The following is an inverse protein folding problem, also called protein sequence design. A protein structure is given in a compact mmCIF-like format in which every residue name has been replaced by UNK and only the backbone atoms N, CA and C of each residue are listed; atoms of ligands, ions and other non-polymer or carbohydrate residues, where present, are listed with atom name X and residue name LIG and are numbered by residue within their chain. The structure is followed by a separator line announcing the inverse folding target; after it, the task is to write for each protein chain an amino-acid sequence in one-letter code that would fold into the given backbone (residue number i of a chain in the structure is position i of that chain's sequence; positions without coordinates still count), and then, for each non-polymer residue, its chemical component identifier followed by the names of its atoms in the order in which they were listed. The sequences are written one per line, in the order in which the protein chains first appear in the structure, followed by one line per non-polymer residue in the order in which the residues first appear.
data_IF_687953661273
#
_entry.id   IF_687953661273
#
_cell.length_a   1.000
_cell.length_b   1.000
_cell.length_c   1.000
_cell.angle_alpha   90.00
_cell.angle_beta   90.00
_cell.angle_gamma   90.00
#
_symmetry.space_group_name_H-M   'P 1'
#
loop_
_entity.id
_entity.type
_entity.pdbx_description
1 polymer ?
#
# COMPACT_ATOMS: atom_id res chain seq x y z
N UNK A 1 -20.50 51.38 -10.67
CA UNK A 1 -19.62 51.04 -10.21
C UNK A 1 -19.82 50.03 -8.44
N UNK A 2 -21.07 49.61 -8.59
CA UNK A 2 -21.82 48.60 -7.57
C UNK A 2 -22.38 47.38 -8.32
N UNK A 3 -22.63 47.22 -9.37
CA UNK A 3 -22.99 46.03 -9.90
C UNK A 3 -22.21 45.11 -10.05
N UNK A 4 -20.84 45.09 -10.69
CA UNK A 4 -19.52 43.96 -10.65
C UNK A 4 -18.98 43.83 -9.00
N UNK A 5 -18.98 43.86 -8.37
CA UNK A 5 -18.87 43.45 -7.08
C UNK A 5 -19.75 42.58 -6.43
N UNK A 6 -20.74 42.85 -6.69
CA UNK A 6 -22.40 41.87 -6.31
C UNK A 6 -22.07 40.44 -7.00
N UNK A 7 -21.84 40.84 -8.16
CA UNK A 7 -21.48 39.61 -9.48
C UNK A 7 -20.43 38.91 -9.00
N UNK A 8 -19.32 39.37 -8.65
CA UNK A 8 -18.06 38.75 -8.39
C UNK A 8 -17.72 37.67 -6.71
N UNK A 9 -19.10 38.65 -5.94
CA UNK A 9 -19.25 37.71 -4.74
C UNK A 9 -20.38 36.46 -4.93
N UNK A 10 -21.25 36.71 -5.86
CA UNK A 10 -21.95 35.25 -5.74
C UNK A 10 -21.13 34.45 -7.28
N UNK A 11 -19.99 34.66 -7.84
CA UNK A 11 -19.43 33.68 -8.51
C UNK A 11 -18.32 32.96 -7.25
N UNK A 12 -17.67 33.80 -6.27
CA UNK A 12 -17.20 32.84 -5.84
C UNK A 12 -18.16 31.97 -4.71
N UNK A 13 -19.53 31.86 -4.56
CA UNK A 13 -20.18 31.10 -4.08
C UNK A 13 -20.57 30.04 -4.38
N UNK A 14 -20.51 30.19 -5.74
CA UNK A 14 -20.52 29.27 -6.88
C UNK A 14 -19.33 28.53 -7.02
N UNK A 15 -18.27 28.69 -6.18
CA UNK A 15 -17.46 27.36 -6.45
C UNK A 15 -17.60 26.30 -5.49
N UNK A 16 -18.30 25.28 -6.33
CA UNK A 16 -18.76 23.99 -5.59
C UNK A 16 -17.57 23.23 -4.94
N UNK A 17 -17.11 23.44 -3.47
CA UNK A 17 -16.41 22.15 -3.35
C UNK A 17 -16.42 21.52 -3.52
N UNK A 18 -15.70 20.16 -4.41
CA UNK A 18 -15.83 19.20 -4.89
C UNK A 18 -15.30 18.56 -3.48
N UNK A 19 -16.51 18.74 -2.27
CA UNK A 19 -16.31 17.97 -0.56
C UNK A 19 -16.29 16.53 -1.48
N UNK A 20 -14.94 15.52 -0.87
CA UNK A 20 -15.13 14.51 -1.29
C UNK A 20 -16.70 13.78 -0.40
N UNK A 21 -17.10 13.14 -1.69
CA UNK A 21 -18.43 12.76 -1.36
C UNK A 21 -17.86 10.76 -0.69
N UNK A 22 -17.68 10.69 0.23
CA UNK A 22 -17.82 9.62 0.65
C UNK A 22 -18.82 8.91 0.95
N UNK A 23 -18.91 7.62 0.46
CA UNK A 23 -19.38 6.59 1.31
C UNK A 23 -18.82 5.79 2.56
N UNK A 24 -19.76 5.57 3.93
CA UNK A 24 -19.01 4.52 4.12
C UNK A 24 -18.63 2.72 3.93
N UNK A 25 -17.30 2.36 4.23
CA UNK A 25 -17.09 0.97 3.64
C UNK A 25 -17.99 0.23 4.69
N UNK A 26 -18.45 -0.46 4.38
CA UNK A 26 -19.43 -1.59 4.73
C UNK A 26 -18.90 -3.42 4.89
N UNK A 27 -19.23 -3.91 5.75
CA UNK A 27 -19.18 -5.55 5.30
C UNK A 27 -17.31 -5.61 6.09
N UNK A 28 -16.50 -4.74 6.31
CA UNK A 28 -15.12 -4.66 7.49
C UNK A 28 -15.50 -3.82 8.53
N UNK A 29 -14.57 -4.77 9.53
CA UNK A 29 -14.78 -4.14 10.86
C UNK A 29 -13.16 -4.25 10.98
N UNK A 30 -13.30 -2.93 12.08
CA UNK A 30 -11.32 -2.71 12.59
C UNK A 30 -10.58 -2.98 11.34
N UNK A 31 -10.64 -2.01 10.21
CA UNK A 31 -9.52 -1.72 9.53
C UNK A 31 -8.61 -1.13 10.20
N UNK A 32 -7.27 -2.07 9.62
CA UNK A 32 -5.61 -0.87 10.00
C UNK A 32 -5.15 -0.41 9.18
N UNK A 33 -4.85 -0.91 7.96
CA UNK A 33 -4.42 -1.11 6.43
C UNK A 33 -5.06 -1.05 5.61
N UNK A 34 -4.76 -0.15 4.37
CA UNK A 34 -5.39 -0.60 3.20
C UNK A 34 -4.65 -0.25 2.14
N UNK A 35 -4.60 -0.59 0.65
CA UNK A 35 -3.91 -0.48 0.01
C UNK A 35 -4.37 -0.86 -1.48
N UNK A 36 -4.04 0.17 -2.56
CA UNK A 36 -4.87 0.14 -3.62
C UNK A 36 -4.15 0.27 -4.81
N UNK A 37 -4.49 -0.63 -5.78
CA UNK A 37 -3.22 0.00 -7.34
C UNK A 37 -4.03 -1.30 -8.30
N UNK A 38 -3.93 -1.03 -9.50
CA UNK A 38 -4.43 -1.54 -10.62
C UNK A 38 -5.81 -1.92 -10.34
N UNK A 39 -6.30 -1.45 -10.22
CA UNK A 39 -8.34 -1.74 -9.91
C UNK A 39 -8.54 -2.60 -9.06
N UNK A 40 -7.52 -2.84 -8.26
CA UNK A 40 -7.64 -3.74 -7.07
C UNK A 40 -7.54 -2.87 -5.90
N UNK A 41 -7.97 -3.74 -4.47
CA UNK A 41 -7.87 -3.07 -3.17
C UNK A 41 -7.96 -4.89 -2.02
N UNK A 42 -6.73 -4.40 -1.13
CA UNK A 42 -5.90 -5.11 -0.47
C UNK A 42 -6.35 -4.25 1.06
N UNK A 43 -6.46 -5.15 2.46
CA UNK A 43 -6.43 -4.55 3.23
C UNK A 43 -6.63 -5.49 4.44
N UNK A 44 -5.82 -5.19 5.61
CA UNK A 44 -5.84 -5.58 6.66
C UNK A 44 -6.79 -5.16 7.60
N UNK A 45 -6.96 -6.01 9.39
CA UNK A 45 -7.92 -5.20 10.61
C UNK A 45 -6.78 -5.55 11.74
N UNK A 46 -7.14 -5.21 12.91
CA UNK A 46 -6.69 -4.47 13.88
C UNK A 46 -6.24 -6.21 14.58
N UNK A 47 -6.89 -7.01 13.64
CA UNK A 47 -6.74 -9.23 14.14
C UNK A 47 -5.43 -9.22 13.10
N UNK A 48 -5.09 -8.76 12.51
CA UNK A 48 -4.10 -8.94 11.12
C UNK A 48 -4.68 -10.38 9.75
N UNK A 49 -5.73 -9.65 9.96
CA UNK A 49 -6.91 -10.82 8.56
C UNK A 49 -6.53 -10.06 7.28
N UNK A 50 -5.86 -10.55 6.88
CA UNK A 50 -6.03 -9.88 5.36
C UNK A 50 -7.13 -10.23 4.86
N UNK A 51 -7.65 -9.21 3.52
CA UNK A 51 -8.91 -9.23 2.64
C UNK A 51 -8.14 -8.77 1.32
N UNK A 52 -9.47 -8.95 0.68
CA UNK A 52 -9.07 -8.98 -1.32
C UNK A 52 -10.60 -8.36 -1.41
N UNK A 53 -10.83 -7.17 -2.37
CA UNK A 53 -12.09 -6.45 -2.56
C UNK A 53 -12.43 -7.19 -3.95
N UNK A 54 -13.43 -8.02 -3.61
CA UNK A 54 -14.44 -8.29 -4.81
C UNK A 54 -15.47 -7.41 -4.94
N UNK A 55 -16.01 -7.04 -6.17
CA UNK A 55 -16.63 -6.14 -6.26
C UNK A 55 -17.09 -5.27 -5.07
N UNK A 56 -18.14 -5.49 -4.34
CA UNK A 56 -18.26 -4.72 -2.91
C UNK A 56 -17.72 -5.18 -1.96
N UNK A 57 -17.33 -7.08 -2.11
CA UNK A 57 -17.50 -7.89 -0.52
C UNK A 57 -15.85 -8.25 -0.30
N UNK A 58 -15.62 -8.05 1.00
CA UNK A 58 -14.43 -8.06 1.64
C UNK A 58 -14.13 -9.86 1.56
N UNK A 59 -13.30 -10.21 0.57
CA UNK A 59 -12.77 -12.01 0.99
C UNK A 59 -11.80 -11.92 1.70
N UNK A 60 -11.71 -13.15 2.88
CA UNK A 60 -10.86 -13.18 3.74
C UNK A 60 -9.43 -13.77 2.52
N UNK A 61 -8.57 -13.63 3.30
CA UNK A 61 -7.31 -14.19 2.55
C UNK A 61 -6.60 -15.05 3.41
N UNK A 62 -6.17 -16.00 3.45
CA UNK A 62 -5.66 -16.86 4.37
C UNK A 62 -4.76 -16.28 5.12
N UNK A 63 -3.57 -16.47 6.33
CA UNK A 63 -2.62 -16.29 6.84
C UNK A 63 -2.84 -14.81 7.73
N UNK A 64 -2.00 -13.85 8.21
CA UNK A 64 -1.93 -13.12 9.07
C UNK A 64 -0.89 -12.18 8.93
N UNK A 65 -1.46 -10.70 8.69
CA UNK A 65 -0.26 -9.96 7.80
C UNK A 65 -0.94 -8.12 8.56
N UNK A 66 0.36 -7.76 9.04
CA UNK A 66 0.28 -6.60 9.64
C UNK A 66 -0.58 -5.43 8.85
N UNK A 67 0.48 -5.85 7.29
CA UNK A 67 0.23 -5.08 6.22
C UNK A 67 0.68 -5.40 4.93
N UNK A 68 -0.72 -5.54 4.00
CA UNK A 68 -0.59 -5.31 2.43
C UNK A 68 -0.37 -4.85 1.95
N UNK A 69 -0.21 -4.91 0.26
CA UNK A 69 -0.18 -3.96 -0.97
C UNK A 69 -0.46 -4.87 -2.04
N UNK A 70 -1.05 -4.39 -3.03
CA UNK A 70 -1.72 -4.61 -4.10
C UNK A 70 -0.70 -3.43 -5.65
N UNK A 71 -0.37 -4.09 -6.40
CA UNK A 71 0.17 -2.81 -7.40
C UNK A 71 0.92 -4.18 -9.05
N UNK A 72 1.63 -3.58 -9.68
CA UNK A 72 2.34 -3.67 -10.61
C UNK A 72 3.56 -5.10 -10.51
N UNK A 73 3.62 -5.00 -9.16
CA UNK A 73 4.45 -5.88 -8.80
C UNK A 73 3.77 -7.16 -8.07
N UNK A 74 2.21 -7.63 -8.28
CA UNK A 74 1.50 -8.19 -7.50
C UNK A 74 0.86 -7.85 -6.33
N UNK A 75 0.67 -9.10 -5.23
CA UNK A 75 -0.20 -9.00 -3.86
C UNK A 75 1.34 -9.34 -2.93
N UNK A 76 1.47 -7.96 -2.06
CA UNK A 76 2.59 -8.22 -1.46
C UNK A 76 2.33 -8.46 0.13
N UNK A 77 2.66 -8.57 0.86
CA UNK A 77 2.71 -8.19 2.67
C UNK A 77 3.66 -8.74 3.37
N UNK A 78 3.56 -7.96 4.89
CA UNK A 78 3.99 -8.92 5.90
C UNK A 78 3.85 -9.07 6.88
N UNK A 79 3.96 -9.77 7.70
CA UNK A 79 3.15 -10.62 8.77
C UNK A 79 3.64 -9.53 10.39
N UNK A 80 3.40 -9.63 11.24
CA UNK A 80 4.07 -9.47 12.92
C UNK A 80 5.88 -9.40 13.21
N UNK A 81 5.83 -10.78 12.35
CA UNK A 81 7.23 -11.12 12.83
C UNK A 81 8.49 -10.43 11.65
N UNK A 82 7.71 -9.34 10.43
CA UNK A 82 8.39 -8.96 9.51
C UNK A 82 8.89 -9.96 8.47
N UNK A 83 8.04 -10.63 8.88
CA UNK A 83 8.80 -11.67 7.55
C UNK A 83 7.74 -11.20 6.34
N UNK A 84 8.15 -11.55 5.30
CA UNK A 84 7.76 -11.30 3.91
C UNK A 84 7.11 -12.00 3.26
N UNK A 85 6.05 -12.06 2.50
CA UNK A 85 5.30 -12.73 1.78
C UNK A 85 4.47 -12.25 0.10
N UNK A 86 4.60 -12.96 -0.20
CA UNK A 86 4.38 -12.66 -1.88
C UNK A 86 3.03 -14.24 -2.33
N UNK A 87 1.75 -13.15 -2.77
CA UNK A 87 0.41 -14.20 -2.95
C UNK A 87 0.68 -14.69 -3.92
N UNK A 88 0.55 -16.04 -4.29
CA UNK A 88 0.72 -16.57 -5.76
C UNK A 88 -0.05 -17.93 -5.77
N UNK A 89 -1.07 -17.60 -7.08
CA UNK A 89 -1.45 -18.62 -6.79
C UNK A 89 -2.77 -19.45 -5.98
N UNK A 90 -3.46 -18.00 -5.18
CA UNK A 90 -4.10 -18.24 -3.80
C UNK A 90 -3.22 -18.59 -2.79
N UNK A 91 -2.03 -18.31 -2.81
CA UNK A 91 -0.76 -18.89 -1.29
C UNK A 91 -0.24 -18.23 -1.66
N UNK A 92 0.10 -17.71 0.04
CA UNK A 92 1.35 -16.59 0.87
C UNK A 92 2.84 -17.34 0.54
N UNK A 93 3.50 -17.17 -0.54
CA UNK A 93 5.16 -17.89 -0.23
C UNK A 93 5.83 -16.92 0.33
N UNK A 94 6.92 -17.38 1.45
CA UNK A 94 7.51 -16.48 1.82
C UNK A 94 9.04 -15.94 0.68
N UNK A 95 9.19 -14.74 1.03
CA UNK A 95 10.68 -14.52 0.50
C UNK A 95 11.53 -14.33 1.33
N UNK A 96 12.58 -14.64 1.63
CA UNK A 96 13.58 -14.31 2.05
C UNK A 96 13.44 -12.25 2.55
N UNK A 97 14.05 -12.24 3.94
CA UNK A 97 14.64 -10.88 4.22
C UNK A 97 13.80 -10.54 5.64
N UNK A 98 13.80 -9.47 6.04
CA UNK A 98 12.54 -8.86 6.94
C UNK A 98 12.65 -7.86 7.18
N UNK A 99 10.99 -7.16 6.69
CA UNK A 99 10.35 -5.65 6.95
C UNK A 99 9.67 -5.46 7.41
N UNK A 100 9.12 -4.33 8.19
CA UNK A 100 8.03 -4.00 8.78
C UNK A 100 6.71 -3.44 7.95
N UNK A 101 7.46 -2.90 6.76
CA UNK A 101 6.32 -2.66 5.42
C UNK A 101 6.91 -2.45 4.31
N UNK A 102 6.24 -3.02 3.38
CA UNK A 102 6.23 -2.46 1.86
C UNK A 102 5.02 -2.00 1.00
N UNK A 103 5.57 -1.68 -0.20
CA UNK A 103 4.94 -1.02 -0.89
C UNK A 103 5.31 -2.09 -2.62
N UNK A 104 3.76 -2.30 -3.08
CA UNK A 104 4.10 -3.08 -4.83
C UNK A 104 3.84 -2.17 -5.75
N UNK A 105 3.48 -0.79 -5.60
CA UNK A 105 3.00 0.08 -6.75
C UNK A 105 3.99 0.56 -7.75
N UNK A 106 5.27 0.22 -7.21
CA UNK A 106 6.63 0.56 -8.63
C UNK A 106 6.33 -0.42 -9.81
N UNK A 107 6.34 0.10 -11.25
CA UNK A 107 6.50 -0.94 -12.13
C UNK A 107 7.76 -1.96 -12.07
N UNK A 108 6.47 -3.06 -11.80
CA UNK A 108 6.63 -4.15 -11.57
C UNK A 108 8.54 -4.72 -10.47
N UNK A 109 8.16 -3.95 -9.14
CA UNK A 109 9.45 -3.63 -8.35
C UNK A 109 8.58 -3.48 -7.22
N UNK A 110 9.02 -3.65 -6.06
CA UNK A 110 8.61 -3.76 -4.88
C UNK A 110 10.15 -2.86 -3.88
N UNK A 111 9.45 -1.97 -3.39
CA UNK A 111 10.35 -1.34 -2.15
C UNK A 111 9.59 -1.89 -0.56
N UNK A 112 10.34 -1.68 0.73
CA UNK A 112 9.82 -1.75 1.53
C UNK A 112 11.11 -0.84 2.72
N UNK A 113 10.74 -1.07 4.03
CA UNK A 113 11.73 -0.61 5.24
C UNK A 113 11.71 -1.76 5.97
N UNK A 114 12.94 -1.82 6.72
CA UNK A 114 13.41 -3.12 8.07
C UNK A 114 12.71 -2.35 9.22
N UNK A 115 12.52 -3.09 10.32
CA UNK A 115 12.89 -2.78 11.83
C UNK A 115 13.68 -1.32 12.31
N UNK A 116 14.71 -1.36 11.54
CA UNK A 116 15.72 -0.51 11.80
C UNK A 116 15.60 1.05 10.73
N UNK A 117 14.67 0.92 10.09
CA UNK A 117 14.27 2.29 9.08
C UNK A 117 15.94 2.16 7.91
N UNK A 118 16.26 1.16 7.87
CA UNK A 118 16.71 0.86 6.60
C UNK A 118 16.15 0.43 5.45
N UNK A 119 15.81 1.26 4.19
CA UNK A 119 15.16 1.06 2.72
C UNK A 119 15.83 0.15 1.99
N UNK A 120 14.81 -1.01 1.71
CA UNK A 120 15.75 -1.85 0.22
C UNK A 120 14.51 -1.96 -0.60
N UNK A 121 14.72 -1.97 -1.83
CA UNK A 121 14.51 -2.20 -2.94
C UNK A 121 14.61 -3.70 -3.86
N UNK A 122 13.48 -4.20 -4.57
CA UNK A 122 13.56 -5.81 -5.10
C UNK A 122 13.08 -5.07 -6.77
N UNK A 123 14.22 -5.43 -7.58
CA UNK A 123 13.94 -5.20 -9.08
C UNK A 123 12.91 -6.24 -10.01
N UNK A 124 12.49 -5.64 -11.04
CA UNK A 124 11.61 -6.46 -11.97
C UNK A 124 11.63 -7.86 -11.88
N UNK A 125 12.77 -8.23 -12.51
CA UNK A 125 13.61 -9.62 -12.66
C UNK A 125 13.21 -10.23 -11.38
N UNK A 126 13.16 -10.01 -9.81
CA UNK A 126 12.92 -10.43 -9.08
C UNK A 126 11.60 -10.91 -8.46
N UNK A 127 10.48 -9.97 -8.59
CA UNK A 127 9.48 -9.75 -8.54
C UNK A 127 8.63 -10.49 -9.60
N UNK A 128 8.90 -10.26 -10.67
CA UNK A 128 7.81 -11.50 -11.87
C UNK A 128 8.77 -12.89 -12.22
N UNK A 129 7.57 -14.07 -12.36
CA UNK A 129 7.94 -15.16 -12.53
C UNK A 129 8.10 -15.82 -10.53
N UNK A 130 8.44 -15.09 -9.63
CA UNK A 130 8.58 -16.13 -8.30
C UNK A 130 8.83 -17.62 -8.50
N UNK A 131 9.72 -17.96 -8.26
CA UNK A 131 9.68 -19.95 -8.57
C UNK A 131 9.76 -20.46 -6.84
N UNK A 132 9.59 -19.88 -5.98
CA UNK A 132 9.56 -20.31 -4.65
C UNK A 132 10.14 -19.78 -3.59
N UNK A 133 10.39 -20.20 -2.79
CA UNK A 133 11.20 -19.43 -1.28
C UNK A 133 13.04 -19.11 -1.48
N UNK A 134 13.37 -20.46 -2.42
CA UNK A 134 14.60 -20.22 -2.97
C UNK A 134 15.32 -19.57 -3.82
N UNK A 135 14.12 -19.15 -4.78
CA UNK A 135 14.47 -18.01 -5.65
C UNK A 135 15.38 -17.11 -4.82
N UNK A 136 16.57 -17.02 -5.96
CA UNK A 136 17.49 -15.53 -5.65
C UNK A 136 16.67 -14.48 -5.62
N UNK A 137 16.57 -13.62 -4.62
CA UNK A 137 15.75 -12.68 -3.99
C UNK A 137 16.91 -11.56 -3.33
N UNK A 138 17.68 -11.26 -4.04
CA UNK A 138 18.85 -10.16 -3.09
C UNK A 138 17.76 -8.90 -3.03
N UNK A 139 17.84 -8.28 -2.15
CA UNK A 139 17.01 -7.35 -1.51
C UNK A 139 18.12 -5.61 -2.27
N UNK A 140 18.16 -5.36 -2.40
CA UNK A 140 19.11 -4.20 -2.35
C UNK A 140 18.70 -2.81 -1.53
N UNK A 141 19.82 -2.81 -0.59
CA UNK A 141 19.88 -1.84 0.37
C UNK A 141 19.87 -0.51 -0.47
N UNK A 142 18.81 0.79 0.18
CA UNK A 142 19.10 1.99 -0.10
C UNK A 142 19.73 2.60 1.08
N UNK A 143 20.35 3.95 0.25
CA UNK A 143 20.87 4.85 0.77
C UNK A 143 19.71 5.84 1.82
N UNK A 144 20.00 6.39 3.23
CA UNK A 144 19.33 6.78 4.08
C UNK A 144 18.31 5.92 5.13
N UNK A 145 17.63 6.52 6.09
CA UNK A 145 16.88 5.85 7.16
C UNK A 145 14.89 6.16 7.03
N UNK A 146 14.11 5.51 6.36
CA UNK A 146 12.93 5.69 6.21
C UNK A 146 11.64 5.23 7.25
N UNK A 147 10.97 5.92 7.64
CA UNK A 147 10.05 5.02 8.39
C UNK A 147 8.71 4.06 7.27
N UNK A 148 8.41 5.00 6.37
CA UNK A 148 7.39 4.07 5.11
C UNK A 148 7.94 4.61 3.93
N UNK A 149 7.66 3.89 2.76
CA UNK A 149 7.90 4.13 1.63
C UNK A 149 6.78 3.31 0.60
N UNK A 150 6.22 4.41 0.00
CA UNK A 150 5.43 4.25 -1.50
C UNK A 150 6.17 4.06 -3.03
N UNK A 151 5.36 3.78 -4.10
CA UNK A 151 6.10 3.51 -5.39
C UNK A 151 5.07 3.84 -6.20
N UNK A 152 5.36 4.01 -7.44
CA UNK A 152 4.75 4.37 -8.20
C UNK A 152 5.00 4.25 -9.80
N UNK A 153 4.49 4.67 -10.91
CA UNK A 153 4.81 4.48 -12.26
C UNK A 153 6.23 5.14 -12.31
N UNK A 154 6.33 6.35 -11.63
CA UNK A 154 7.14 7.50 -12.26
C UNK A 154 8.69 8.03 -10.44
N UNK A 155 8.37 6.94 -9.44
CA UNK A 155 9.05 7.11 -8.65
C UNK A 155 7.95 6.60 -7.35
N UNK A 156 8.89 6.78 -6.55
CA UNK A 156 9.01 6.62 -5.08
C UNK A 156 8.61 7.56 -3.93
N UNK A 157 8.06 7.73 -3.17
CA UNK A 157 7.96 8.89 -2.19
C UNK A 157 8.60 8.02 -0.65
N UNK A 158 9.40 9.16 -0.09
CA UNK A 158 9.55 8.32 1.23
C UNK A 158 8.74 8.94 2.80
N UNK A 159 8.56 9.02 3.43
CA UNK A 159 8.54 9.47 4.92
C UNK A 159 9.92 8.89 5.86
N UNK A 160 9.96 10.01 6.57
CA UNK A 160 11.35 9.84 7.61
C UNK A 160 10.37 10.16 9.04
N UNK A 161 9.15 10.70 9.07
CA UNK A 161 8.39 10.94 10.11
C UNK A 161 6.94 10.72 10.20
N UNK A 162 6.16 9.84 10.65
CA UNK A 162 4.55 9.13 11.01
C UNK A 162 3.97 9.98 11.86
N UNK A 163 3.36 11.13 11.51
CA UNK A 163 2.58 11.69 12.07
C UNK A 163 0.84 10.69 12.65
N UNK A 164 0.89 10.21 13.99
CA UNK A 164 -0.38 9.39 14.15
C UNK A 164 -1.38 10.72 14.81
N UNK A 165 -2.32 11.22 14.15
CA UNK A 165 -3.09 11.55 14.66
C UNK A 165 -4.03 11.18 15.39
N UNK A 166 -3.70 10.99 16.91
CA UNK A 166 -4.76 10.72 17.83
C UNK A 166 -5.96 10.87 18.05
#
# INVERSE_FOLDING_TARGET
MRATAAVLLVLCLLAVGHAWDCQPVVDIKNLMQIDAGLGQVVATNTSQIPYYLVGNEWIRLPGSLKHITVGPAGIWGVNKADSIYKYVAGNWVQAAGSLKQLDAGGDQFVVGVNINDTPYCRTRSATVGYKGPDSPFPWTGLPGAVKYNSCGPFGCWQSTRMIIST
#
